data_IF_136360058184
#
_entry.id   IF_136360058184
#
_cell.length_a   1.000
_cell.length_b   1.000
_cell.length_c   1.000
_cell.angle_alpha   90.00
_cell.angle_beta   90.00
_cell.angle_gamma   90.00
#
_symmetry.space_group_name_H-M   'P 1'
#
loop_
_entity.id
_entity.type
_entity.pdbx_description
1 polymer ?
#
# COMPACT_ATOMS: atom_id res chain seq x y z
N UNK A 1 -67.33 1.53 2.47
CA UNK A 1 -65.82 1.82 1.62
C UNK A 1 -64.73 1.90 3.06
N UNK A 2 -63.74 1.36 3.04
CA UNK A 2 -62.28 0.98 3.85
C UNK A 2 -61.04 1.10 2.98
N UNK A 3 -60.40 2.35 3.07
CA UNK A 3 -59.25 2.56 2.51
C UNK A 3 -58.15 1.75 3.29
N UNK A 4 -57.65 0.67 3.17
CA UNK A 4 -56.24 -0.13 3.40
C UNK A 4 -55.50 1.13 3.17
N UNK A 5 -54.02 1.45 4.00
CA UNK A 5 -53.30 2.12 3.80
C UNK A 5 -51.81 1.48 3.70
N UNK A 6 -51.23 0.52 2.89
CA UNK A 6 -50.47 -0.62 3.13
C UNK A 6 -49.25 0.72 2.75
N UNK A 7 -48.37 0.79 4.91
CA UNK A 7 -47.15 1.43 5.04
C UNK A 7 -45.61 0.16 4.59
N UNK A 8 -45.52 0.98 3.58
CA UNK A 8 -43.84 0.05 3.17
C UNK A 8 -42.93 0.35 4.09
N UNK A 9 -42.51 -0.23 5.00
CA UNK A 9 -41.20 -0.46 5.62
C UNK A 9 -40.03 -0.36 4.72
N UNK A 10 -39.44 1.27 4.60
CA UNK A 10 -37.83 1.27 3.84
C UNK A 10 -37.01 0.90 5.12
N UNK A 11 -36.57 -0.30 5.07
CA UNK A 11 -35.59 -0.82 6.15
C UNK A 11 -34.19 -0.09 5.40
N UNK A 12 -33.76 0.74 5.98
CA UNK A 12 -32.35 1.34 5.69
C UNK A 12 -31.59 0.52 6.60
N UNK A 13 -30.74 -0.52 6.02
CA UNK A 13 -29.57 -1.11 6.06
C UNK A 13 -28.69 -0.12 6.33
N UNK A 14 -28.24 -0.03 7.25
CA UNK A 14 -27.14 0.89 7.38
C UNK A 14 -25.76 -0.26 7.42
N UNK A 15 -25.08 0.06 6.02
CA UNK A 15 -23.92 -0.39 6.01
C UNK A 15 -23.01 -0.30 7.06
N UNK A 16 -22.83 -0.75 8.44
CA UNK A 16 -22.04 -0.59 9.53
C UNK A 16 -20.48 -1.21 8.56
N UNK A 17 -19.77 0.41 8.15
CA UNK A 17 -18.80 0.24 7.66
C UNK A 17 -17.28 -0.08 8.81
N UNK A 18 -17.52 -1.42 8.82
CA UNK A 18 -16.57 -2.88 9.34
C UNK A 18 -15.17 -2.40 9.02
N UNK A 19 -14.22 -2.18 9.85
CA UNK A 19 -12.89 -1.70 9.32
C UNK A 19 -12.42 -2.72 8.13
N UNK A 20 -12.21 -2.77 7.05
CA UNK A 20 -12.09 -4.41 6.57
C UNK A 20 -10.79 -4.98 6.91
N UNK A 21 -10.31 -6.69 6.87
CA UNK A 21 -9.26 -7.15 7.29
C UNK A 21 -9.17 -8.03 5.80
N UNK A 22 -7.90 -7.71 4.47
CA UNK A 22 -8.06 -8.01 3.79
C UNK A 22 -6.59 -8.83 3.16
N UNK A 23 -6.19 -9.61 3.05
CA UNK A 23 -5.23 -10.38 2.55
C UNK A 23 -5.10 -10.35 0.83
N UNK A 24 -3.79 -10.11 0.78
CA UNK A 24 -3.47 -10.00 -0.48
C UNK A 24 -3.48 -10.79 -1.37
N UNK A 25 -3.18 -12.42 -1.01
CA UNK A 25 -3.42 -13.19 -1.72
C UNK A 25 -4.47 -14.03 -2.34
N UNK A 26 -6.27 -12.88 -1.59
CA UNK A 26 -7.10 -13.00 -2.21
C UNK A 26 -7.43 -12.51 -3.35
N UNK A 27 -6.47 -11.67 -3.92
CA UNK A 27 -6.56 -10.52 -5.13
C UNK A 27 -5.81 -11.34 -5.84
N UNK A 28 -4.79 -12.43 -5.79
CA UNK A 28 -4.30 -13.23 -6.78
C UNK A 28 -2.45 -12.39 -6.20
N UNK A 29 -1.99 -11.76 -5.34
CA UNK A 29 -0.63 -11.94 -4.95
C UNK A 29 -0.55 -12.10 -4.41
N UNK A 30 1.21 -13.07 -5.75
CA UNK A 30 1.75 -14.02 -5.38
C UNK A 30 3.65 -13.60 -4.28
N UNK A 31 4.21 -13.86 -3.86
CA UNK A 31 5.25 -13.79 -2.92
C UNK A 31 6.44 -14.03 -3.71
N UNK A 32 6.10 -14.15 -5.13
CA UNK A 32 7.44 -14.42 -5.77
C UNK A 32 8.38 -13.10 -6.81
N UNK A 33 9.27 -13.69 -6.05
CA UNK A 33 10.30 -12.12 -6.69
C UNK A 33 10.27 -11.76 -8.16
N UNK A 34 10.20 -12.86 -8.67
CA UNK A 34 9.97 -13.02 -10.71
C UNK A 34 8.60 -12.63 -10.74
N UNK A 35 7.56 -12.40 -10.06
CA UNK A 35 6.27 -12.36 -10.55
C UNK A 35 5.69 -10.98 -9.97
N UNK A 36 5.39 -9.94 -11.00
CA UNK A 36 4.52 -8.11 -10.44
C UNK A 36 3.62 -8.84 -9.68
N UNK A 37 3.50 -8.22 -8.59
CA UNK A 37 2.79 -8.02 -7.50
C UNK A 37 1.70 -6.90 -7.80
N UNK A 38 1.90 -5.97 -8.35
CA UNK A 38 1.34 -4.74 -8.49
C UNK A 38 -0.15 -4.61 -8.86
N UNK A 39 -0.65 -5.13 -9.29
CA UNK A 39 -1.90 -5.12 -9.95
C UNK A 39 -2.85 -5.91 -8.68
N UNK A 40 -2.34 -7.49 -8.42
CA UNK A 40 -2.94 -7.90 -7.67
C UNK A 40 -3.14 -6.84 -5.80
N UNK A 41 -2.26 -6.41 -5.15
CA UNK A 41 -2.21 -5.57 -4.37
C UNK A 41 -2.13 -4.49 -4.62
N UNK A 42 -2.91 -3.51 -5.42
CA UNK A 42 -3.62 -2.57 -5.71
C UNK A 42 -4.94 -2.92 -5.95
N UNK A 43 -5.31 -4.41 -6.28
CA UNK A 43 -7.02 -4.76 -6.17
C UNK A 43 -7.28 -4.81 -4.82
N UNK A 44 -6.23 -5.40 -3.87
CA UNK A 44 -6.90 -5.74 -2.17
C UNK A 44 -6.72 -3.95 -1.56
N UNK A 45 -6.04 -3.08 -1.76
CA UNK A 45 -6.08 -1.68 -1.78
C UNK A 45 -7.39 -1.42 -1.85
N UNK A 46 -7.73 -1.10 -2.88
CA UNK A 46 -8.92 -0.44 -4.12
C UNK A 46 -10.36 -1.52 -3.16
N UNK A 47 -10.31 -2.84 -3.05
CA UNK A 47 -11.59 -3.41 -2.07
C UNK A 47 -11.61 -2.85 -0.56
N UNK A 48 -10.50 -2.68 0.29
CA UNK A 48 -10.89 -2.53 1.40
C UNK A 48 -11.17 -1.26 1.41
N UNK A 49 -9.93 0.19 0.23
CA UNK A 49 -10.37 1.57 0.62
C UNK A 49 -12.37 1.64 0.01
N UNK A 50 -12.72 0.61 -0.94
CA UNK A 50 -14.09 0.88 -1.33
C UNK A 50 -15.40 0.21 -0.28
N UNK A 51 -14.32 -0.81 0.76
CA UNK A 51 -15.20 -1.25 1.75
C UNK A 51 -15.25 0.20 3.10
N UNK A 52 -14.65 0.90 2.73
CA UNK A 52 -14.70 2.56 3.85
C UNK A 52 -13.27 2.50 5.00
N UNK A 53 -12.30 1.63 4.55
CA UNK A 53 -11.04 1.32 4.60
C UNK A 53 -10.85 0.58 5.76
N UNK A 54 -9.68 0.42 6.29
CA UNK A 54 -9.06 -0.94 7.06
C UNK A 54 -7.84 -1.31 7.03
N UNK A 55 -7.80 -2.70 6.73
CA UNK A 55 -6.04 -2.98 6.85
C UNK A 55 -5.67 -4.47 5.53
N UNK A 56 -5.20 -3.79 4.60
CA UNK A 56 -4.43 -4.79 3.86
C UNK A 56 -3.25 -5.49 4.20
N UNK A 57 -3.27 -7.30 4.56
CA UNK A 57 -2.57 -7.84 5.19
C UNK A 57 -1.59 -8.79 4.40
N UNK A 58 -0.20 -8.19 4.43
CA UNK A 58 0.37 -9.11 3.24
C UNK A 58 1.28 -9.78 3.95
N UNK A 59 1.47 -11.24 3.96
CA UNK A 59 2.90 -12.34 4.24
C UNK A 59 4.24 -12.06 4.63
N UNK A 60 5.04 -12.77 5.08
CA UNK A 60 6.47 -12.40 4.96
C UNK A 60 6.27 -13.10 3.37
N UNK A 61 7.42 -12.57 2.77
CA UNK A 61 7.81 -12.97 1.37
C UNK A 61 8.62 -11.75 0.79
N UNK A 62 8.92 -11.84 -0.84
CA UNK A 62 9.23 -10.74 -1.31
C UNK A 62 7.99 -10.45 -2.73
N UNK A 63 7.69 -9.13 -2.56
CA UNK A 63 6.77 -9.02 -3.35
C UNK A 63 7.18 -7.96 -4.60
N UNK A 64 7.42 -8.36 -5.99
CA UNK A 64 7.94 -7.94 -7.15
C UNK A 64 6.73 -6.41 -7.20
N UNK A 65 7.26 -5.36 -7.50
CA UNK A 65 6.43 -4.29 -7.58
C UNK A 65 7.02 -3.65 -9.19
N UNK A 66 6.77 -3.89 -10.23
CA UNK A 66 6.83 -3.06 -11.65
C UNK A 66 6.08 -1.57 -11.71
N UNK A 67 5.07 -1.39 -10.91
CA UNK A 67 4.51 -0.34 -11.03
C UNK A 67 4.22 0.70 -9.85
N UNK A 68 3.18 1.18 -9.27
CA UNK A 68 2.92 2.03 -8.15
C UNK A 68 2.09 1.77 -7.66
N UNK A 69 1.59 1.79 -6.19
CA UNK A 69 0.76 1.62 -5.15
C UNK A 69 -0.03 2.39 -4.51
N UNK A 70 -1.48 2.85 -4.58
CA UNK A 70 -1.81 3.74 -3.93
C UNK A 70 -2.45 3.21 -3.00
N UNK A 71 -2.13 3.76 -1.62
CA UNK A 71 -2.86 3.23 -0.24
C UNK A 71 -4.00 4.21 0.07
N UNK A 72 -5.63 4.01 -0.26
CA UNK A 72 -6.43 5.07 -0.16
C UNK A 72 -7.02 5.51 1.09
N UNK A 73 -8.14 6.26 1.12
CA UNK A 73 -7.71 7.19 2.76
C UNK A 73 -8.39 5.86 3.83
N UNK A 74 -7.95 6.16 5.06
CA UNK A 74 -8.32 5.23 5.81
C UNK A 74 -7.80 3.73 5.67
N UNK A 75 -6.88 3.55 4.99
CA UNK A 75 -6.70 2.35 4.44
C UNK A 75 -4.95 1.85 5.27
N UNK A 76 -4.54 1.11 5.79
CA UNK A 76 -3.27 0.30 5.82
C UNK A 76 -2.80 -1.00 5.43
N UNK A 77 -1.77 -0.52 4.43
CA UNK A 77 -0.70 -1.72 3.99
C UNK A 77 -0.08 -2.02 5.03
N UNK A 78 -0.11 -3.11 5.64
CA UNK A 78 0.48 -4.16 6.69
C UNK A 78 1.26 -4.95 6.50
N UNK A 79 2.68 -5.04 6.30
CA UNK A 79 3.56 -6.40 6.12
C UNK A 79 3.69 -7.08 7.42
N UNK A 80 4.20 -7.78 7.71
CA UNK A 80 4.93 -8.39 8.96
C UNK A 80 6.49 -8.12 9.05
N UNK A 81 6.69 -7.15 9.90
CA UNK A 81 7.88 -6.82 10.41
C UNK A 81 8.22 -7.17 12.04
N UNK A 82 9.68 -8.66 12.15
CA UNK A 82 9.49 -8.64 13.23
C UNK A 82 10.44 -8.09 14.37
N UNK A 83 11.26 -7.50 13.75
CA UNK A 83 12.80 -6.50 14.12
C UNK A 83 13.49 -6.03 13.28
N UNK A 84 14.23 -5.13 13.35
CA UNK A 84 15.38 -4.62 12.62
C UNK A 84 16.76 -5.63 11.95
N UNK A 85 16.47 -5.98 11.28
CA UNK A 85 17.42 -6.59 10.42
C UNK A 85 18.68 -6.00 9.50
N UNK A 86 19.17 -6.45 9.53
CA UNK A 86 20.59 -6.13 8.45
C UNK A 86 20.14 -6.03 7.35
N UNK A 87 20.40 -5.89 6.54
CA UNK A 87 19.97 -5.81 4.82
C UNK A 87 20.08 -7.26 4.35
N UNK A 88 18.67 -7.59 4.58
CA UNK A 88 18.11 -9.09 4.29
C UNK A 88 17.07 -9.20 3.79
N UNK A 89 16.50 -9.05 2.82
CA UNK A 89 15.29 -8.64 2.14
C UNK A 89 14.28 -10.15 2.14
N UNK A 90 14.91 -11.11 2.45
CA UNK A 90 14.29 -12.45 2.73
C UNK A 90 13.61 -12.41 4.31
N UNK A 91 13.70 -10.88 5.37
CA UNK A 91 13.19 -11.42 6.55
C UNK A 91 11.76 -10.68 6.46
N UNK A 92 10.46 -10.71 6.90
CA UNK A 92 9.68 -10.01 6.87
C UNK A 92 8.59 -10.38 5.08
N UNK A 93 7.95 -9.02 5.18
CA UNK A 93 7.51 -8.55 4.13
C UNK A 93 8.43 -7.21 3.58
N UNK A 94 8.94 -7.85 1.95
CA UNK A 94 9.55 -6.99 1.26
C UNK A 94 9.17 -6.72 0.40
N UNK A 95 8.86 -5.41 0.05
CA UNK A 95 8.51 -4.89 -1.34
C UNK A 95 9.74 -4.65 -2.58
N UNK A 96 10.00 -5.30 -3.97
CA UNK A 96 10.89 -5.00 -4.26
C UNK A 96 10.85 -4.09 -5.27
N UNK A 97 11.08 -2.82 -5.25
CA UNK A 97 11.32 -1.51 -6.10
C UNK A 97 11.57 -1.80 -7.89
N UNK A 98 11.47 -1.83 -8.40
CA UNK A 98 11.48 -2.11 -10.25
C UNK A 98 11.03 -0.99 -10.85
N UNK A 99 9.84 -0.05 -10.88
CA UNK A 99 9.11 0.97 -11.22
C UNK A 99 10.61 2.44 -10.81
N UNK A 100 10.24 2.83 -12.21
CA UNK A 100 10.51 4.13 -12.18
C UNK A 100 11.90 4.66 -12.28
N UNK A 101 12.86 3.63 -12.48
CA UNK A 101 14.52 3.93 -12.88
C UNK A 101 14.84 4.50 -14.09
N UNK A 102 15.55 5.35 -13.55
CA UNK A 102 16.22 6.41 -14.68
C UNK A 102 15.89 8.27 -14.38
N UNK A 103 14.69 8.16 -13.35
CA UNK A 103 14.41 9.93 -13.59
C UNK A 103 13.44 9.92 -12.00
N UNK A 104 14.09 10.85 -11.69
CA UNK A 104 13.29 11.26 -10.68
C UNK A 104 11.58 11.96 -10.73
N UNK A 105 11.30 12.46 -12.08
CA UNK A 105 10.15 12.09 -12.56
C UNK A 105 9.32 11.92 -12.04
N UNK A 106 7.94 11.25 -11.90
CA UNK A 106 7.21 10.02 -11.96
C UNK A 106 6.17 9.83 -10.58
N UNK A 107 5.33 8.99 -10.88
CA UNK A 107 4.74 8.15 -9.92
C UNK A 107 5.65 7.96 -8.64
N UNK A 108 5.16 8.16 -6.97
CA UNK A 108 5.79 7.67 -6.35
C UNK A 108 5.57 5.60 -6.19
N UNK A 109 6.92 4.98 -5.56
CA UNK A 109 6.67 3.71 -5.54
C UNK A 109 5.05 3.59 -4.48
N UNK A 110 4.80 4.05 -3.35
CA UNK A 110 3.98 4.16 -2.31
C UNK A 110 3.56 5.37 -2.64
N UNK A 111 2.46 5.51 -3.16
CA UNK A 111 1.51 6.82 -2.88
C UNK A 111 0.12 6.46 -1.50
N UNK A 112 0.36 7.50 -0.49
CA UNK A 112 -0.55 7.54 0.71
C UNK A 112 -0.95 8.74 0.53
N UNK A 113 -2.73 8.24 1.00
CA UNK A 113 -3.77 9.02 0.74
C UNK A 113 -4.24 9.44 2.29
N UNK A 114 -5.15 10.97 2.45
CA UNK A 114 -5.62 11.04 3.58
C UNK A 114 -5.93 10.12 4.60
N UNK A 115 -5.32 9.67 6.01
CA UNK A 115 -5.46 8.66 7.19
C UNK A 115 -5.34 7.56 6.72
N UNK A 116 -3.86 7.36 5.69
CA UNK A 116 -3.44 6.10 5.47
C UNK A 116 -2.28 5.76 5.90
N UNK A 117 -1.85 4.81 6.02
CA UNK A 117 -0.75 3.99 6.89
C UNK A 117 0.25 3.01 5.50
N UNK A 118 1.48 2.84 5.90
CA UNK A 118 2.43 1.83 5.52
C UNK A 118 3.12 1.51 6.58
N UNK A 119 2.89 -0.07 6.93
CA UNK A 119 3.83 -0.07 7.96
C UNK A 119 4.17 -1.84 7.90
N UNK A 120 5.46 -1.52 8.87
CA UNK A 120 5.46 -3.22 8.80
C UNK A 120 6.41 -3.78 7.53
N UNK A 121 6.60 -3.15 6.84
CA UNK A 121 7.54 -3.63 5.60
C UNK A 121 9.28 -3.00 5.17
N UNK A 122 9.82 -3.91 4.56
CA UNK A 122 10.95 -3.05 3.41
C UNK A 122 10.78 -2.92 2.47
N UNK A 123 11.19 -2.18 1.81
CA UNK A 123 11.23 -1.29 0.61
C UNK A 123 12.40 -1.60 -0.33
N UNK A 124 12.95 -2.46 -1.04
CA UNK A 124 14.43 -2.74 -1.39
C UNK A 124 14.56 -2.47 -2.90
N UNK A 125 15.49 -1.74 -3.28
CA UNK A 125 15.35 -1.38 -4.85
C UNK A 125 16.78 -2.26 -5.35
N UNK A 126 16.02 -3.59 -5.81
CA UNK A 126 17.12 -4.05 -6.32
C UNK A 126 18.51 -3.53 -7.37
N UNK A 127 17.84 -2.97 -8.44
CA UNK A 127 19.03 -2.46 -9.44
C UNK A 127 19.47 -1.27 -9.10
N UNK A 128 19.42 -0.89 -8.00
CA UNK A 128 20.34 0.33 -7.11
C UNK A 128 21.44 -0.15 -6.35
N UNK A 129 22.20 -0.16 -7.13
CA UNK A 129 23.86 -0.83 -6.59
C UNK A 129 24.91 0.53 -7.06
N UNK A 130 25.98 0.12 -5.65
CA UNK A 130 27.46 1.23 -5.37
C UNK A 130 27.75 1.59 -6.47
N UNK A 131 27.54 1.01 -7.79
CA UNK A 131 28.41 1.01 -8.76
C UNK A 131 27.66 1.88 -10.24
N UNK A 132 26.16 1.87 -9.69
CA UNK A 132 25.25 2.07 -10.93
C UNK A 132 24.32 3.02 -10.22
N UNK A 133 24.55 4.02 -9.24
CA UNK A 133 22.51 4.72 -8.64
C UNK A 133 22.17 5.39 -9.61
N UNK A 134 20.89 5.51 -9.93
CA UNK A 134 20.20 6.21 -10.32
C UNK A 134 19.15 6.49 -10.18
N UNK A 135 18.48 7.57 -10.59
CA UNK A 135 17.78 8.51 -10.44
C UNK A 135 16.13 7.84 -10.02
N UNK A 136 15.46 7.64 -9.31
CA UNK A 136 14.34 6.98 -9.14
C UNK A 136 13.31 8.09 -8.62
N UNK A 137 11.85 8.12 -8.80
CA UNK A 137 10.97 8.77 -7.78
C UNK A 137 10.73 8.52 -6.41
N UNK A 138 10.18 9.12 -5.66
CA UNK A 138 9.62 9.05 -4.43
C UNK A 138 9.42 7.45 -4.35
N UNK A 139 10.02 7.06 -3.14
CA UNK A 139 10.09 5.41 -2.53
C UNK A 139 8.36 5.61 -1.81
N UNK A 140 8.29 6.79 -1.10
CA UNK A 140 6.85 6.95 -0.14
C UNK A 140 6.59 8.82 -0.37
N UNK A 141 5.58 8.82 -0.91
CA UNK A 141 5.09 10.05 -1.12
C UNK A 141 3.72 10.13 -0.86
N UNK A 142 3.32 11.42 0.15
CA UNK A 142 1.70 11.47 1.34
C UNK A 142 1.22 12.61 -0.34
N UNK A 143 -0.26 12.64 0.00
CA UNK A 143 -1.27 13.38 -0.44
C UNK A 143 -2.49 13.56 0.49
N UNK A 144 -2.50 14.47 1.07
CA UNK A 144 -3.35 14.79 2.23
C UNK A 144 -2.90 14.59 3.43
N UNK A 145 -3.61 14.75 4.66
CA UNK A 145 -3.34 15.00 6.13
C UNK A 145 -3.05 13.63 6.55
N UNK A 146 -2.88 13.35 7.87
CA UNK A 146 -2.64 12.19 8.99
C UNK A 146 -1.97 11.13 8.14
N UNK A 147 -0.93 11.08 7.54
CA UNK A 147 -0.35 10.06 6.79
C UNK A 147 0.62 9.13 7.57
N UNK A 148 0.86 8.33 7.93
CA UNK A 148 1.48 7.34 8.70
C UNK A 148 2.70 6.63 7.99
N UNK A 149 4.02 6.33 8.15
CA UNK A 149 5.11 5.27 7.72
C UNK A 149 5.26 4.92 9.00
N UNK A 150 5.45 3.75 9.48
CA UNK A 150 5.66 2.93 10.67
C UNK A 150 6.34 1.67 10.11
N UNK A 151 7.22 1.46 11.19
CA UNK A 151 8.30 0.17 11.36
C UNK A 151 8.62 -0.27 9.94
N UNK A 152 9.27 0.63 9.15
CA UNK A 152 9.44 0.64 7.47
C UNK A 152 10.92 1.06 7.61
N UNK A 153 11.12 -0.15 6.69
CA UNK A 153 13.16 -0.21 6.35
C UNK A 153 12.73 -0.03 4.77
N UNK A 154 14.29 1.14 4.40
CA UNK A 154 14.18 1.76 3.41
C UNK A 154 15.58 1.47 2.47
N UNK A 155 15.77 0.37 1.56
CA UNK A 155 17.19 0.01 1.26
C UNK A 155 17.39 0.33 -0.40
N UNK A 156 17.93 1.39 -0.21
CA UNK A 156 18.74 1.75 -1.03
C UNK A 156 17.75 2.81 -2.13
N UNK A 157 16.31 3.47 -1.65
CA UNK A 157 15.79 4.51 -2.43
C UNK A 157 16.74 5.34 -2.71
N UNK A 158 16.39 6.18 -4.12
CA UNK A 158 17.08 7.66 -4.60
C UNK A 158 16.41 8.67 -3.81
N UNK A 159 14.62 8.88 -3.74
CA UNK A 159 14.22 10.09 -2.95
C UNK A 159 13.44 9.03 -2.38
N UNK A 160 13.39 9.12 -1.04
CA UNK A 160 13.02 8.20 0.25
C UNK A 160 11.70 8.57 0.75
N UNK A 161 11.07 9.40 0.98
CA UNK A 161 9.84 9.72 2.00
C UNK A 161 9.77 11.64 1.42
N UNK A 162 8.19 11.97 1.27
CA UNK A 162 8.13 12.89 0.68
C UNK A 162 6.45 13.28 1.20
N UNK A 163 6.51 14.53 2.33
CA UNK A 163 5.05 14.87 2.63
C UNK A 163 4.88 15.98 2.53
N UNK A 164 6.40 16.82 1.99
CA UNK A 164 6.41 18.34 1.74
C UNK A 164 5.67 18.80 0.76
N UNK A 165 5.20 18.31 -0.25
CA UNK A 165 5.24 18.51 -1.87
C UNK A 165 3.86 19.08 -2.05
N UNK A 166 2.64 18.24 -0.93
CA UNK A 166 1.64 18.78 -1.20
C UNK A 166 1.31 18.68 0.41
N UNK A 167 1.76 19.30 0.79
CA UNK A 167 1.06 19.45 2.17
C UNK A 167 0.58 20.73 2.38
N UNK A 168 -0.72 20.56 3.04
CA UNK A 168 -1.79 21.03 3.36
C UNK A 168 -2.06 22.28 4.43
#
# INVERSE_FOLDING_TARGET
MRAVITGAALLIVAAACHAADVDVTAYGATCDPNEDATQAIQRALDACGGSGGGTVRMAAGQYRIDGSLVVPPGVTLQGVWKAPHYSSPEVGTTLLAYAGRGSTDGPPLVMLESNSTIRGVTIYYPDQTVDDIQPYPWCIQGRGTHLNVVDCTLLNPYLGIDFGTYAH
#
